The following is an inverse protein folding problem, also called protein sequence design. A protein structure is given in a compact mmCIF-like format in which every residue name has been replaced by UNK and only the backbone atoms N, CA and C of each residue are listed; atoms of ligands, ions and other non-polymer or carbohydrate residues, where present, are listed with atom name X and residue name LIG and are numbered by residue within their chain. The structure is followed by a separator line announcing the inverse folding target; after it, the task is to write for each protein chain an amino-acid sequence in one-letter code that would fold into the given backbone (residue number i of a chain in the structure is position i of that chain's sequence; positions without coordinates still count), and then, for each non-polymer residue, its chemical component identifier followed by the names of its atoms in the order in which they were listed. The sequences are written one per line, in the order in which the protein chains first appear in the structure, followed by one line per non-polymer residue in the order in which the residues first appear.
data_IF_466849000974
#
_entry.id   IF_466849000974
#
_cell.length_a   1.000
_cell.length_b   1.000
_cell.length_c   1.000
_cell.angle_alpha   90.00
_cell.angle_beta   90.00
_cell.angle_gamma   90.00
#
_symmetry.space_group_name_H-M   'P 1'
#
loop_
_entity.id
_entity.type
_entity.pdbx_description
1 polymer ?
#
# COMPACT_ATOMS: atom_id res chain seq x y z
N UNK A 1 18.75 -17.37 -5.02
CA UNK A 1 17.32 -17.30 -5.15
C UNK A 1 17.01 -15.83 -5.29
N UNK A 2 17.08 -15.66 -6.14
CA UNK A 2 16.67 -13.79 -6.40
C UNK A 2 15.14 -13.59 -5.88
N UNK A 3 16.00 -12.14 -4.95
CA UNK A 3 14.57 -11.67 -4.15
C UNK A 3 14.05 -10.98 -4.86
N UNK A 4 14.83 -10.22 -5.73
CA UNK A 4 13.60 -9.21 -6.74
C UNK A 4 12.76 -10.04 -7.45
N UNK A 5 12.77 -11.32 -7.59
CA UNK A 5 11.44 -11.56 -8.30
C UNK A 5 10.06 -11.80 -7.45
N UNK A 6 10.79 -11.93 -5.94
CA UNK A 6 9.24 -12.04 -5.53
C UNK A 6 8.00 -10.79 -5.39
N UNK A 7 8.48 -9.90 -6.19
CA UNK A 7 7.70 -8.50 -6.52
C UNK A 7 7.67 -8.63 -7.78
N UNK A 8 8.79 -9.33 -8.40
CA UNK A 8 8.23 -8.99 -9.99
C UNK A 8 6.68 -9.17 -10.79
N UNK A 9 6.18 -8.62 -11.23
CA UNK A 9 5.17 -8.15 -11.85
C UNK A 9 3.62 -8.16 -11.36
N UNK A 10 3.81 -7.72 -9.91
CA UNK A 10 2.72 -7.41 -9.10
C UNK A 10 2.71 -5.66 -9.66
N UNK A 11 1.16 -5.71 -9.76
CA UNK A 11 0.84 -4.17 -9.57
C UNK A 11 0.41 -3.95 -8.12
N UNK A 12 0.86 -2.39 -8.22
CA UNK A 12 1.18 -1.78 -7.06
C UNK A 12 0.39 -0.49 -6.62
N UNK A 13 -0.69 -0.26 -6.07
CA UNK A 13 -1.33 1.04 -5.92
C UNK A 13 -0.49 1.55 -4.94
N UNK A 14 -0.06 2.62 -4.95
CA UNK A 14 0.97 3.83 -4.25
C UNK A 14 -0.48 4.85 -3.76
N UNK A 15 -0.59 5.22 -2.44
CA UNK A 15 -1.43 6.09 -2.33
C UNK A 15 -0.90 6.96 -0.85
N UNK A 16 0.01 8.11 -1.52
CA UNK A 16 0.82 8.71 -0.30
C UNK A 16 0.55 10.22 -0.72
N UNK A 17 0.93 11.08 0.33
CA UNK A 17 0.14 12.48 0.03
C UNK A 17 1.90 13.13 -0.39
N UNK A 18 2.64 12.71 0.40
CA UNK A 18 4.06 13.43 -0.05
C UNK A 18 4.64 13.07 -1.18
N UNK A 19 4.97 13.80 -1.92
CA UNK A 19 5.79 13.75 -3.18
C UNK A 19 6.86 13.10 -3.21
N UNK A 20 7.64 13.28 -2.24
CA UNK A 20 8.98 12.81 -2.20
C UNK A 20 9.05 11.21 -1.64
N UNK A 21 8.08 10.55 -0.52
CA UNK A 21 8.23 9.57 -0.85
C UNK A 21 7.21 8.80 -1.98
N UNK A 22 6.47 9.02 -2.20
CA UNK A 22 5.88 8.28 -3.21
C UNK A 22 7.04 8.43 -4.47
N UNK A 23 7.42 8.85 -4.93
CA UNK A 23 8.44 8.90 -5.70
C UNK A 23 9.60 7.92 -5.38
N UNK A 24 9.74 7.94 -4.21
CA UNK A 24 10.90 7.01 -3.67
C UNK A 24 10.37 5.69 -4.03
N UNK A 25 9.35 5.23 -3.16
CA UNK A 25 8.41 4.22 -3.69
C UNK A 25 8.11 3.70 -4.98
N UNK A 26 7.92 4.44 -5.72
CA UNK A 26 7.55 4.40 -7.11
C UNK A 26 8.87 3.53 -7.49
N UNK A 27 10.25 4.59 -7.69
CA UNK A 27 11.62 4.12 -8.11
C UNK A 27 11.81 2.48 -7.28
N UNK A 28 11.68 2.72 -6.28
CA UNK A 28 11.69 1.50 -5.58
C UNK A 28 11.13 0.02 -6.11
N UNK A 29 9.57 0.12 -6.15
CA UNK A 29 9.03 -1.20 -6.42
C UNK A 29 9.12 -1.15 -7.82
N UNK A 30 9.29 -0.12 -8.80
CA UNK A 30 10.24 -0.38 -10.28
C UNK A 30 11.62 -1.05 -10.19
N UNK A 31 12.05 -0.67 -9.57
CA UNK A 31 13.29 -1.33 -9.93
C UNK A 31 13.10 -3.16 -9.36
N UNK A 32 12.30 -3.53 -8.79
CA UNK A 32 11.77 -4.71 -8.29
C UNK A 32 11.10 -5.40 -9.54
N UNK A 33 10.99 -4.54 -10.18
CA UNK A 33 10.06 -5.22 -11.57
C UNK A 33 8.66 -5.45 -11.18
N UNK A 34 7.98 -4.18 -10.11
CA UNK A 34 6.41 -4.30 -10.04
C UNK A 34 6.13 -2.78 -11.40
N UNK A 35 4.51 -3.62 -11.13
CA UNK A 35 4.09 -1.93 -11.85
C UNK A 35 3.14 -1.40 -10.94
N UNK A 36 3.60 0.10 -11.31
CA UNK A 36 3.25 0.46 -10.61
C UNK A 36 1.53 1.60 -10.95
N UNK A 37 1.18 1.83 -10.29
CA UNK A 37 -0.79 2.09 -10.35
C UNK A 37 -0.92 3.66 -9.53
N UNK A 38 -0.60 4.38 -9.95
CA UNK A 38 -0.88 5.66 -9.47
C UNK A 38 0.55 6.68 -9.49
N UNK A 39 1.57 6.83 -8.39
CA UNK A 39 0.77 7.29 -7.45
C UNK A 39 -0.02 8.05 -7.18
N UNK A 40 -0.83 7.80 -6.15
CA UNK A 40 -2.48 9.08 -6.05
C UNK A 40 -1.98 9.81 -4.85
N UNK A 41 -2.58 10.51 -4.27
CA UNK A 41 -2.17 11.57 -3.13
C UNK A 41 -3.39 11.75 -2.70
N UNK A 42 -4.49 11.33 -2.86
CA UNK A 42 -5.85 11.95 -1.93
C UNK A 42 -6.70 10.40 -1.56
N UNK A 43 -7.69 10.50 -1.14
CA UNK A 43 -8.95 9.68 -1.11
C UNK A 43 -9.65 9.30 -2.04
N UNK A 44 -9.99 10.68 -2.78
CA UNK A 44 -10.55 11.18 -4.01
C UNK A 44 -10.28 10.29 -5.10
N UNK A 45 -8.74 10.56 -5.40
CA UNK A 45 -7.85 10.05 -6.77
C UNK A 45 -8.02 8.47 -6.13
N UNK A 46 -7.61 8.09 -5.02
CA UNK A 46 -7.28 6.86 -4.38
C UNK A 46 -8.67 6.19 -5.10
N UNK A 47 -10.08 6.32 -4.68
CA UNK A 47 -11.05 5.89 -5.16
C UNK A 47 -11.52 5.84 -6.62
N UNK A 48 -11.55 7.12 -7.09
CA UNK A 48 -11.06 7.09 -8.48
C UNK A 48 -10.33 5.73 -9.38
N UNK A 49 -9.39 5.66 -8.80
CA UNK A 49 -8.50 4.89 -9.75
C UNK A 49 -8.83 3.18 -9.44
N UNK A 50 -9.20 3.29 -8.21
CA UNK A 50 -10.08 1.78 -8.18
C UNK A 50 -10.96 1.42 -9.01
N UNK A 51 -11.74 2.61 -9.37
CA UNK A 51 -12.68 1.92 -10.34
C UNK A 51 -12.33 1.56 -11.68
N UNK A 52 -11.07 1.58 -12.15
CA UNK A 52 -10.92 1.58 -13.05
C UNK A 52 -9.44 0.64 -13.36
N UNK A 53 -8.66 0.32 -12.11
CA UNK A 53 -7.66 -0.49 -11.81
C UNK A 53 -8.27 -1.39 -10.92
N UNK A 54 -7.44 -2.54 -10.99
CA UNK A 54 -7.27 -3.94 -10.03
C UNK A 54 -5.88 -4.39 -9.83
N UNK A 55 -5.73 -3.54 -8.68
CA UNK A 55 -4.03 -4.24 -8.36
C UNK A 55 -3.97 -5.29 -7.14
N UNK A 56 -2.93 -5.56 -7.50
CA UNK A 56 -3.00 -6.80 -6.87
C UNK A 56 -2.39 -6.38 -5.15
N UNK A 57 -1.94 -5.33 -5.08
CA UNK A 57 -2.08 -5.10 -3.39
C UNK A 57 -1.80 -3.60 -3.98
N UNK A 58 -1.90 -2.72 -2.18
CA UNK A 58 -1.47 -1.39 -2.07
C UNK A 58 -0.70 -0.43 -1.39
N UNK A 59 -0.02 0.28 -1.59
CA UNK A 59 0.62 0.88 0.13
C UNK A 59 0.03 2.31 0.30
N UNK A 60 -0.78 2.08 1.51
CA UNK A 60 -1.44 2.97 1.88
C UNK A 60 -0.81 4.03 3.09
N UNK A 61 -0.94 4.99 2.95
CA UNK A 61 -0.56 6.25 3.79
C UNK A 61 -1.90 6.44 4.90
N UNK A 62 -1.77 6.25 6.33
CA UNK A 62 -3.01 6.62 6.87
C UNK A 62 -3.30 7.96 7.05
N UNK A 63 -2.50 9.04 6.54
CA UNK A 63 -3.27 9.98 6.67
C UNK A 63 -3.02 10.91 5.52
N UNK A 64 -3.92 11.20 4.85
CA UNK A 64 -3.87 11.81 3.44
C UNK A 64 -4.46 13.22 2.91
N UNK A 65 -3.24 14.09 3.17
CA UNK A 65 -3.85 15.55 3.50
C UNK A 65 -5.39 15.68 4.48
N UNK A 66 -5.32 15.62 5.73
CA UNK A 66 -6.09 15.40 6.51
C UNK A 66 -6.97 14.49 6.52
N UNK A 67 -7.11 13.75 5.95
CA UNK A 67 -8.13 12.74 6.07
C UNK A 67 -7.53 11.57 6.48
N UNK A 68 -8.37 10.54 7.16
CA UNK A 68 -7.54 9.38 7.10
C UNK A 68 -8.25 8.62 5.94
N UNK A 69 -7.41 7.24 6.36
CA UNK A 69 -7.71 6.29 4.56
C UNK A 69 -8.35 5.82 4.90
N UNK A 70 -9.06 5.62 6.15
CA UNK A 70 -10.30 4.77 6.18
C UNK A 70 -11.10 4.18 5.15
N UNK A 71 -11.61 5.46 4.14
CA UNK A 71 -12.51 5.30 2.97
C UNK A 71 -11.79 3.84 1.80
N UNK A 72 -10.52 4.75 1.55
CA UNK A 72 -9.36 3.96 0.76
C UNK A 72 -9.48 1.42 1.44
N UNK A 73 -9.29 2.32 2.73
CA UNK A 73 -8.91 0.73 2.85
C UNK A 73 -9.99 -0.42 3.09
N UNK A 74 -11.07 0.21 3.23
CA UNK A 74 -12.69 -0.31 2.95
C UNK A 74 -12.98 -0.35 1.72
N UNK A 75 -12.60 0.09 0.73
CA UNK A 75 -12.52 -0.08 -0.83
C UNK A 75 -12.27 -0.97 -1.11
N UNK A 76 -10.80 -1.23 -0.54
CA UNK A 76 -9.43 -2.30 -0.83
C UNK A 76 -10.23 -3.61 -0.52
N UNK A 77 -10.35 -3.52 0.90
CA UNK A 77 -10.96 -4.63 1.63
C UNK A 77 -12.19 -5.08 0.75
N UNK A 78 -13.40 -4.16 0.19
CA UNK A 78 -14.24 -4.94 -0.87
C UNK A 78 -13.92 -4.98 -1.73
N UNK A 79 -12.95 -5.18 -2.41
CA UNK A 79 -12.54 -5.34 -3.57
C UNK A 79 -11.67 -6.85 -3.52
N UNK A 80 -11.34 -7.45 -2.57
CA UNK A 80 -10.43 -8.39 -2.13
C UNK A 80 -9.19 -8.00 -2.50
N UNK A 81 -8.65 -6.63 -1.98
CA UNK A 81 -7.02 -6.07 -2.46
C UNK A 81 -6.25 -6.21 -1.03
N UNK A 82 -5.21 -6.85 -0.62
CA UNK A 82 -4.62 -6.30 0.80
C UNK A 82 -4.00 -4.98 0.44
N UNK A 83 -3.82 -4.53 1.59
CA UNK A 83 -2.62 -3.57 1.50
C UNK A 83 -1.79 -3.46 3.05
N UNK A 84 -1.11 -2.47 2.38
CA UNK A 84 0.08 -2.27 3.42
C UNK A 84 -0.04 -1.09 4.29
N UNK A 85 -0.18 -0.69 5.78
CA UNK A 85 -0.26 0.86 5.92
C UNK A 85 1.34 1.21 6.01
N UNK A 86 1.08 2.19 5.20
CA UNK A 86 2.88 3.28 5.50
C UNK A 86 2.66 4.02 6.58
N UNK A 87 3.46 4.50 7.63
CA UNK A 87 3.01 5.56 9.16
C UNK A 87 4.16 5.86 9.53
N UNK A 88 3.81 7.22 9.69
CA UNK A 88 4.78 8.14 10.79
C UNK A 88 4.71 7.90 11.88
N UNK A 89 4.00 7.25 12.46
CA UNK A 89 3.35 7.70 13.83
C UNK A 89 3.02 6.59 14.60
N UNK A 90 2.71 6.59 15.49
CA UNK A 90 2.64 5.74 16.70
C UNK A 90 1.53 4.64 16.28
N UNK A 91 1.98 3.18 15.83
CA UNK A 91 0.61 2.52 15.82
C UNK A 91 -0.03 2.27 16.82
N UNK A 92 -0.21 3.02 17.73
CA UNK A 92 -1.24 2.33 19.12
C UNK A 92 -2.20 3.36 18.67
N UNK A 93 -2.44 4.38 17.52
CA UNK A 93 -3.43 5.12 17.46
C UNK A 93 -4.53 4.61 16.57
N UNK A 94 -3.72 3.51 15.81
CA UNK A 94 -5.11 3.13 14.79
C UNK A 94 -6.29 2.19 15.38
N UNK A 95 -7.11 2.81 15.63
CA UNK A 95 -8.45 2.25 16.38
C UNK A 95 -9.26 2.07 15.28
N UNK A 96 -9.46 2.42 14.30
CA UNK A 96 -10.51 1.61 12.95
C UNK A 96 -10.15 0.83 12.77
N UNK A 97 -11.21 -0.24 12.41
CA UNK A 97 -11.37 -1.84 11.95
C UNK A 97 -10.42 -1.85 10.69
N UNK A 98 -10.70 -1.23 9.64
CA UNK A 98 -10.31 -1.25 8.66
C UNK A 98 -8.62 -1.30 8.59
N UNK A 99 -8.24 -0.62 9.67
CA UNK A 99 -6.77 -0.43 9.58
C UNK A 99 -6.18 -0.82 10.76
N UNK A 100 -6.70 -1.42 11.69
CA UNK A 100 -5.66 -1.89 12.74
C UNK A 100 -5.12 -3.30 12.94
N UNK A 101 -5.80 -4.79 11.49
CA UNK A 101 -5.12 -5.35 11.62
C UNK A 101 -4.23 -5.42 10.34
N UNK A 102 -3.71 -4.50 9.55
CA UNK A 102 -3.30 -4.64 8.50
C UNK A 102 -2.05 -4.51 8.81
N UNK A 103 -1.06 -5.32 7.97
CA UNK A 103 0.09 -4.83 8.07
C UNK A 103 0.84 -3.45 8.03
N UNK A 104 2.00 -3.40 8.82
CA UNK A 104 2.65 -1.87 8.56
C UNK A 104 3.62 -1.82 8.58
N UNK A 105 4.20 -0.61 7.32
CA UNK A 105 5.90 -0.34 7.51
C UNK A 105 5.78 1.06 8.28
N UNK A 106 6.90 1.14 9.37
CA UNK A 106 6.91 2.30 9.51
C UNK A 106 7.64 3.25 8.71
N UNK A 107 7.57 4.63 8.77
CA UNK A 107 8.91 5.49 7.73
C UNK A 107 10.09 5.94 8.71
N UNK A 108 11.00 5.85 7.91
CA UNK A 108 10.92 5.77 6.08
C UNK A 108 10.85 4.49 5.96
N UNK A 109 10.67 3.88 4.54
CA UNK A 109 10.62 2.55 4.06
C UNK A 109 11.74 2.50 3.75
N UNK A 110 12.57 0.54 3.74
CA UNK A 110 13.32 0.66 3.10
C UNK A 110 12.65 -0.80 2.26
N UNK A 111 13.75 -1.70 1.56
CA UNK A 111 13.24 -2.43 0.40
C UNK A 111 13.04 -3.68 1.63
N UNK A 112 14.01 -4.22 2.67
CA UNK A 112 13.57 -5.57 3.05
C UNK A 112 12.51 -5.46 3.98
N UNK A 113 12.08 -4.50 4.77
CA UNK A 113 10.97 -4.53 5.22
C UNK A 113 9.71 -4.07 4.48
N UNK A 114 9.73 -3.72 3.44
CA UNK A 114 8.61 -3.74 1.99
C UNK A 114 8.37 -4.67 1.31
N UNK A 115 9.56 -5.40 1.27
CA UNK A 115 9.09 -7.18 0.82
C UNK A 115 9.02 -7.88 1.73
N UNK A 116 9.13 -7.55 3.41
CA UNK A 116 8.88 -8.93 4.08
C UNK A 116 6.96 -8.55 4.29
N UNK A 117 6.41 -7.38 4.16
CA UNK A 117 5.46 -6.90 4.12
C UNK A 117 4.39 -7.02 3.33
N UNK A 118 4.86 -7.17 2.02
CA UNK A 118 4.08 -7.58 0.85
C UNK A 118 3.97 -8.77 1.31
N UNK A 119 5.04 -9.92 1.44
CA UNK A 119 5.17 -11.47 1.36
C UNK A 119 3.95 -11.59 2.92
N UNK A 120 3.48 -11.17 3.21
CA UNK A 120 2.79 -11.72 4.03
C UNK A 120 1.13 -10.81 4.02
N UNK A 121 1.16 -9.98 3.45
CA UNK A 121 -0.19 -9.37 3.51
C UNK A 121 -0.85 -10.34 2.14
N UNK A 122 0.02 -10.56 0.80
CA UNK A 122 -0.38 -11.92 0.27
C UNK A 122 -0.70 -13.06 0.72
N UNK A 123 0.25 -13.72 1.45
CA UNK A 123 0.03 -14.58 2.39
C UNK A 123 -1.32 -14.69 2.92
N UNK A 124 -1.53 -14.12 3.73
CA UNK A 124 -2.93 -13.57 5.05
C UNK A 124 -4.24 -13.29 3.69
N UNK A 125 -3.87 -13.01 2.53
CA UNK A 125 -5.15 -12.79 1.86
C UNK A 125 -6.12 -13.91 1.49
N UNK A 126 -7.41 -14.10 2.03
CA UNK A 126 -8.00 -15.41 1.51
C UNK A 126 -7.87 -15.62 0.27
N UNK A 127 -8.01 -16.86 -0.21
CA UNK A 127 -8.16 -16.96 -1.52
C UNK A 127 -9.43 -17.93 -1.99
N UNK A 128 -10.13 -17.06 -2.99
CA UNK A 128 -11.53 -17.69 -3.06
C UNK A 128 -11.27 -18.49 -4.99
#
# INVERSE_FOLDING_TARGET
MDNGTELAGLRILIVEDEFLLAMELEMLLQQRGCMVVGPVSSVGQALTMLDGEQPDIALLDVNLKGQRATPVAAALHARGVPFILITGYSVLQLSEPELRDAPRIDKPVNCRALKRAVASALSDTPRS
#
